data_IF_947922336885
#
_entry.id   IF_947922336885
#
_cell.length_a   1.000
_cell.length_b   1.000
_cell.length_c   1.000
_cell.angle_alpha   90.00
_cell.angle_beta   90.00
_cell.angle_gamma   90.00
#
_symmetry.space_group_name_H-M   'P 1'
#
loop_
_entity.id
_entity.type
_entity.pdbx_description
1 polymer ?
#
# COMPACT_ATOMS: atom_id res chain seq x y z
N UNK A 1 10.40 19.01 -19.08
CA UNK A 1 9.76 20.53 -19.56
C UNK A 1 10.77 21.52 -18.88
N UNK A 2 10.34 22.57 -18.90
CA UNK A 2 10.99 23.98 -18.01
C UNK A 2 10.45 24.10 -17.26
N UNK A 3 10.30 24.77 -16.03
CA UNK A 3 9.72 24.46 -14.50
C UNK A 3 8.69 25.97 -14.76
N UNK A 4 9.29 26.78 -15.28
CA UNK A 4 8.18 27.85 -15.54
C UNK A 4 6.94 27.93 -16.40
N UNK A 5 7.37 26.67 -17.26
CA UNK A 5 6.10 26.76 -18.39
C UNK A 5 5.49 25.70 -17.46
N UNK A 6 5.91 24.37 -16.60
CA UNK A 6 4.69 23.65 -15.90
C UNK A 6 3.83 24.37 -14.92
N UNK A 7 4.63 25.30 -14.09
CA UNK A 7 3.52 26.13 -13.23
C UNK A 7 2.79 27.05 -14.18
N UNK A 8 3.05 27.38 -15.14
CA UNK A 8 1.89 28.18 -15.83
C UNK A 8 0.80 27.00 -16.53
N UNK A 9 1.41 26.38 -17.09
CA UNK A 9 0.70 24.83 -17.74
C UNK A 9 -0.58 24.62 -16.46
N UNK A 10 -0.11 24.18 -15.36
CA UNK A 10 -0.82 23.76 -14.29
C UNK A 10 -2.44 24.76 -14.00
N UNK A 11 -1.71 26.22 -13.75
CA UNK A 11 -2.46 27.22 -13.45
C UNK A 11 -3.50 27.39 -14.75
N UNK A 12 -3.19 27.19 -16.18
CA UNK A 12 -3.96 27.49 -17.16
C UNK A 12 -5.05 26.10 -16.85
N UNK A 13 -5.32 25.54 -16.39
CA UNK A 13 -5.28 23.78 -16.31
C UNK A 13 -5.09 22.94 -17.18
N UNK A 14 -3.97 23.05 -18.22
CA UNK A 14 -3.85 22.34 -19.59
C UNK A 14 -3.70 20.65 -18.77
N UNK A 15 -3.29 20.67 -17.62
CA UNK A 15 -2.88 19.07 -16.58
C UNK A 15 -4.24 18.71 -16.49
N UNK A 16 -5.63 19.02 -16.47
CA UNK A 16 -6.80 18.62 -15.51
C UNK A 16 -7.56 17.29 -16.01
N UNK A 17 -7.07 17.13 -17.21
CA UNK A 17 -8.03 15.67 -17.45
C UNK A 17 -6.81 14.44 -17.50
N UNK A 18 -5.40 14.86 -16.44
CA UNK A 18 -4.51 13.80 -16.17
C UNK A 18 -4.48 13.84 -14.88
N UNK A 19 -5.17 15.01 -13.80
CA UNK A 19 -5.33 15.32 -12.63
C UNK A 19 -7.00 14.47 -12.38
N UNK A 20 -7.82 14.45 -13.74
CA UNK A 20 -9.36 13.84 -13.28
C UNK A 20 -8.60 12.37 -13.13
N UNK A 21 -7.90 11.58 -14.32
CA UNK A 21 -7.71 10.63 -13.70
C UNK A 21 -7.31 9.50 -12.63
N UNK A 22 -5.90 10.63 -12.50
CA UNK A 22 -5.23 10.44 -10.82
C UNK A 22 -5.91 10.94 -9.86
N UNK A 23 -7.23 11.47 -9.54
CA UNK A 23 -7.84 11.92 -8.25
C UNK A 23 -9.21 12.31 -8.15
N UNK A 24 -9.77 11.80 -9.60
CA UNK A 24 -11.15 12.39 -9.74
C UNK A 24 -11.46 13.86 -10.37
N UNK A 25 -12.70 13.98 -10.15
CA UNK A 25 -13.40 14.69 -11.39
C UNK A 25 -13.68 15.98 -10.65
N UNK A 26 -13.65 16.10 -9.35
CA UNK A 26 -14.71 17.56 -8.44
C UNK A 26 -13.68 18.91 -8.65
N UNK A 27 -14.83 19.57 -8.97
CA UNK A 27 -13.64 20.85 -8.82
C UNK A 27 -12.90 21.36 -7.50
N UNK A 28 -13.28 20.71 -6.53
CA UNK A 28 -12.37 21.02 -5.14
C UNK A 28 -11.34 20.09 -5.40
N UNK A 29 -11.40 19.23 -5.99
CA UNK A 29 -9.98 17.93 -5.90
C UNK A 29 -9.21 18.61 -7.36
N UNK A 30 -9.76 18.93 -7.43
CA UNK A 30 -8.41 19.88 -8.95
C UNK A 30 -7.89 20.66 -8.33
N UNK A 31 -8.70 21.51 -7.98
CA UNK A 31 -8.05 22.99 -7.37
C UNK A 31 -6.94 22.52 -6.10
N UNK A 32 -7.24 21.52 -5.29
CA UNK A 32 -6.15 21.26 -4.37
C UNK A 32 -5.08 20.50 -4.84
N UNK A 33 -5.38 19.54 -6.01
CA UNK A 33 -4.45 18.90 -6.78
C UNK A 33 -3.26 19.94 -7.36
N UNK A 34 -3.84 20.68 -8.40
CA UNK A 34 -3.29 22.06 -9.07
C UNK A 34 -1.86 22.68 -8.28
N UNK A 35 -3.22 23.42 -6.28
CA UNK A 35 -2.18 23.88 -5.61
C UNK A 35 -1.15 23.15 -4.97
N UNK A 36 -1.18 21.59 -4.93
CA UNK A 36 -0.19 20.85 -4.11
C UNK A 36 0.57 20.99 -5.43
N UNK A 37 0.74 20.34 -7.05
CA UNK A 37 1.72 20.35 -7.42
C UNK A 37 2.57 22.06 -7.37
N UNK A 38 1.58 22.96 -7.71
CA UNK A 38 2.08 24.29 -8.00
C UNK A 38 3.13 24.51 -6.48
N UNK A 39 2.75 24.29 -5.36
CA UNK A 39 3.69 23.93 -3.98
C UNK A 39 4.69 23.44 -4.19
N UNK A 40 4.62 22.45 -4.59
CA UNK A 40 5.99 21.44 -4.69
C UNK A 40 6.79 22.07 -6.28
N UNK A 41 6.52 22.17 -6.96
CA UNK A 41 7.25 23.24 -7.79
C UNK A 41 7.82 24.42 -7.52
N UNK A 42 7.46 25.09 -6.81
CA UNK A 42 7.37 26.57 -5.68
C UNK A 42 8.99 26.21 -4.81
N UNK A 43 8.88 25.24 -4.08
CA UNK A 43 9.18 24.03 -3.16
C UNK A 43 10.73 23.89 -3.62
N UNK A 44 10.47 22.55 -4.60
CA UNK A 44 11.89 22.85 -5.63
C UNK A 44 12.72 24.08 -6.14
N UNK A 45 11.69 25.06 -6.46
CA UNK A 45 12.79 25.72 -7.24
C UNK A 45 13.40 26.78 -6.26
N UNK A 46 12.78 26.88 -4.79
CA UNK A 46 13.28 27.38 -3.80
C UNK A 46 14.91 27.36 -3.01
N UNK A 47 14.68 25.40 -3.42
CA UNK A 47 16.02 24.42 -3.19
C UNK A 47 17.03 24.97 -3.99
N UNK A 48 16.35 24.52 -5.61
CA UNK A 48 17.52 24.44 -6.41
C UNK A 48 17.43 25.46 -7.36
N UNK A 49 17.57 26.97 -7.39
CA UNK A 49 17.42 27.58 -7.79
C UNK A 49 17.95 27.82 -9.86
N UNK A 50 19.11 27.18 -9.41
CA UNK A 50 19.89 26.67 -10.73
C UNK A 50 19.21 25.91 -11.78
N UNK A 51 18.10 25.33 -11.10
CA UNK A 51 17.87 24.03 -12.11
C UNK A 51 16.21 24.79 -12.57
N UNK A 52 16.48 24.73 -13.91
CA UNK A 52 15.47 25.09 -14.73
C UNK A 52 14.66 24.04 -15.40
N UNK A 53 15.13 23.07 -15.87
CA UNK A 53 14.78 21.69 -16.59
C UNK A 53 13.91 20.42 -15.80
N UNK A 54 13.20 20.15 -15.76
CA UNK A 54 12.67 19.56 -14.90
C UNK A 54 11.59 18.44 -15.51
N UNK A 55 11.78 16.91 -14.67
CA UNK A 55 10.31 16.37 -14.94
C UNK A 55 9.68 15.46 -13.60
N UNK A 56 8.31 15.26 -13.75
CA UNK A 56 7.40 15.62 -12.59
C UNK A 56 7.00 14.21 -12.45
N UNK A 57 7.03 13.24 -11.15
CA UNK A 57 6.55 11.92 -10.89
C UNK A 57 5.41 11.85 -10.07
N UNK A 58 5.07 11.09 -10.27
CA UNK A 58 3.90 9.99 -8.67
C UNK A 58 3.43 8.72 -8.42
N UNK A 59 3.70 8.54 -7.52
CA UNK A 59 3.57 6.95 -7.30
C UNK A 59 2.23 6.77 -5.93
N UNK A 60 1.43 6.11 -6.20
CA UNK A 60 0.32 5.97 -5.33
C UNK A 60 0.77 5.22 -3.92
N UNK A 61 -0.12 5.73 -2.73
CA UNK A 61 -0.35 4.78 -1.60
C UNK A 61 -1.29 2.97 -2.30
N UNK A 62 -1.24 2.48 -1.54
CA UNK A 62 -2.16 1.10 -1.54
C UNK A 62 -3.22 0.79 -0.43
N UNK A 63 -4.55 0.27 -1.02
CA UNK A 63 -4.76 -0.40 0.22
C UNK A 63 -5.20 -2.29 0.02
N UNK A 64 -5.61 -2.98 1.21
CA UNK A 64 -5.65 -4.25 1.28
C UNK A 64 -6.98 -4.39 1.29
N UNK A 65 -7.57 -5.24 0.21
CA UNK A 65 -8.87 -5.72 0.24
C UNK A 65 -9.43 -6.62 1.00
N UNK A 66 -8.46 -7.93 0.73
CA UNK A 66 -8.75 -9.32 1.23
C UNK A 66 -7.38 -9.96 0.53
N UNK A 67 -7.56 -11.42 2.01
CA UNK A 67 -6.46 -11.91 1.93
C UNK A 67 -5.34 -11.41 2.98
N UNK A 68 -6.35 -11.05 4.51
CA UNK A 68 -5.45 -10.83 5.49
C UNK A 68 -4.70 -11.96 5.85
N UNK A 69 -3.26 -11.14 5.57
CA UNK A 69 -1.83 -12.11 6.34
C UNK A 69 -1.54 -13.18 5.69
N UNK A 70 -2.50 -13.75 4.45
CA UNK A 70 -2.17 -14.46 4.01
C UNK A 70 -1.15 -14.58 3.11
N UNK A 71 -0.25 -13.46 2.50
CA UNK A 71 1.19 -13.20 2.04
C UNK A 71 2.47 -14.13 2.82
N UNK A 72 1.88 -14.05 3.58
CA UNK A 72 3.18 -14.05 4.92
C UNK A 72 3.14 -15.97 4.76
N UNK A 73 2.21 -16.31 4.52
CA UNK A 73 1.75 -18.16 4.31
C UNK A 73 1.99 -18.49 2.71
N UNK A 74 2.82 -17.82 1.47
CA UNK A 74 2.65 -18.20 0.13
C UNK A 74 1.23 -17.74 -0.41
N UNK A 75 0.35 -17.02 0.22
CA UNK A 75 -1.22 -17.06 -0.22
C UNK A 75 -1.45 -16.17 -1.58
N UNK A 76 -2.79 -16.04 -1.64
CA UNK A 76 -3.71 -15.02 -2.56
C UNK A 76 -3.63 -13.72 -1.69
N UNK A 77 -3.49 -12.80 -1.97
CA UNK A 77 -4.17 -11.28 -1.91
C UNK A 77 -4.39 -10.30 -2.94
N UNK A 78 -5.55 -10.05 -2.54
CA UNK A 78 -6.26 -8.85 -3.59
C UNK A 78 -6.22 -7.23 -2.68
N UNK A 79 -5.96 -6.45 -3.63
CA UNK A 79 -5.04 -5.07 -3.13
C UNK A 79 -5.31 -3.44 -3.98
N UNK A 80 -5.59 -2.71 -3.84
CA UNK A 80 -6.11 -1.76 -4.86
C UNK A 80 -4.71 -0.54 -4.69
N UNK A 81 -4.44 0.49 -5.97
CA UNK A 81 -3.69 1.31 -5.65
C UNK A 81 -4.95 3.01 -5.37
N UNK A 82 -4.81 3.70 -4.82
CA UNK A 82 -5.36 5.05 -3.94
C UNK A 82 -4.78 5.89 -4.13
N UNK A 83 -6.07 7.29 -4.57
CA UNK A 83 -5.56 8.56 -4.75
C UNK A 83 -4.93 8.75 -3.95
N UNK A 84 -4.55 9.18 -2.72
CA UNK A 84 -3.29 9.57 -2.07
C UNK A 84 -2.08 8.94 -2.77
N UNK A 85 -1.25 10.12 -2.72
CA UNK A 85 0.40 9.09 -3.64
C UNK A 85 1.65 10.48 -2.87
N UNK A 86 2.19 9.89 -3.28
CA UNK A 86 3.74 10.77 -3.13
C UNK A 86 4.00 11.47 -4.71
N UNK A 87 4.44 12.55 -4.96
CA UNK A 87 4.54 13.43 -6.29
C UNK A 87 6.05 14.01 -5.72
N UNK A 88 6.76 13.82 -7.27
CA UNK A 88 8.42 14.18 -7.54
C UNK A 88 8.34 15.11 -8.18
N UNK A 89 9.16 16.71 -7.82
CA UNK A 89 9.60 17.37 -9.10
C UNK A 89 11.22 17.19 -8.61
N UNK A 90 11.81 16.86 -10.22
CA UNK A 90 13.29 16.02 -10.48
C UNK A 90 13.66 16.94 -11.36
N UNK A 91 15.19 16.99 -11.08
CA UNK A 91 15.95 17.70 -12.26
C UNK A 91 17.24 17.11 -12.72
N UNK A 92 17.18 16.00 -13.15
CA UNK A 92 18.52 15.31 -13.65
C UNK A 92 19.76 15.98 -13.79
N UNK A 93 21.12 15.69 -13.51
CA UNK A 93 22.54 16.39 -13.70
C UNK A 93 23.39 15.13 -13.66
N UNK A 94 24.94 15.46 -14.25
CA UNK A 94 25.64 14.66 -14.36
C UNK A 94 26.47 14.22 -13.13
N UNK A 95 26.46 14.88 -12.07
CA UNK A 95 26.86 14.78 -10.66
C UNK A 95 26.75 13.41 -10.12
N UNK A 96 27.26 12.73 -9.63
CA UNK A 96 27.29 10.99 -9.00
C UNK A 96 26.51 11.05 -8.03
N UNK A 97 25.63 12.14 -7.58
CA UNK A 97 25.17 12.34 -6.19
C UNK A 97 23.26 12.15 -6.30
N UNK A 98 22.64 11.98 -5.54
CA UNK A 98 20.94 12.51 -5.41
C UNK A 98 21.39 12.76 -4.23
N UNK A 99 20.34 13.93 -4.55
CA UNK A 99 19.93 14.73 -3.07
C UNK A 99 18.58 15.07 -3.75
N UNK A 100 17.78 14.66 -2.46
CA UNK A 100 16.06 14.58 -2.45
C UNK A 100 15.69 14.88 -1.40
N UNK A 101 15.09 16.46 -0.63
CA UNK A 101 13.75 17.04 0.30
C UNK A 101 12.82 16.23 0.37
N UNK A 102 12.18 15.35 0.82
CA UNK A 102 11.12 14.97 1.57
C UNK A 102 10.02 16.58 2.37
N UNK A 103 9.14 16.60 2.05
CA UNK A 103 8.23 17.70 3.09
C UNK A 103 8.42 17.42 4.35
N UNK A 104 8.66 18.46 4.65
CA UNK A 104 8.89 17.70 6.71
C UNK A 104 10.13 17.53 7.18
N UNK A 105 10.95 16.51 6.52
CA UNK A 105 11.69 16.01 6.76
C UNK A 105 13.11 16.68 6.21
N UNK A 106 14.44 16.10 6.98
CA UNK A 106 15.72 16.20 6.58
C UNK A 106 16.24 16.18 5.20
N UNK A 107 16.72 16.66 4.46
CA UNK A 107 17.69 16.65 2.74
C UNK A 107 18.21 15.27 3.27
N UNK A 108 17.84 14.52 2.32
CA UNK A 108 18.46 12.74 1.75
C UNK A 108 19.85 13.22 0.92
N UNK A 109 21.28 12.92 1.21
CA UNK A 109 22.00 12.66 0.58
C UNK A 109 22.69 11.21 -0.17
N UNK A 110 23.04 10.90 -1.20
CA UNK A 110 23.11 9.53 -1.44
C UNK A 110 24.00 9.46 -2.78
N UNK A 111 25.82 9.15 -2.22
CA UNK A 111 26.67 9.45 -3.00
C UNK A 111 26.62 8.13 -4.09
N UNK A 112 26.59 8.01 -5.27
CA UNK A 112 26.73 6.72 -6.42
C UNK A 112 27.77 6.00 -6.49
N UNK A 113 28.71 6.91 -6.01
CA UNK A 113 30.18 6.20 -5.90
C UNK A 113 30.30 5.34 -4.68
N UNK A 114 29.71 5.28 -4.18
CA UNK A 114 29.73 4.12 -2.96
C UNK A 114 28.00 3.48 -2.92
N UNK A 115 27.01 2.78 -3.45
CA UNK A 115 26.51 2.05 -2.62
C UNK A 115 25.94 0.37 -2.34
N UNK A 116 26.78 0.62 -1.09
CA UNK A 116 26.96 -0.81 0.13
C UNK A 116 26.17 0.28 1.11
N UNK A 117 25.46 -1.03 1.37
CA UNK A 117 24.33 -1.09 2.75
C UNK A 117 25.94 0.14 3.96
N UNK A 118 24.44 1.35 3.61
CA UNK A 118 25.03 1.70 5.20
C UNK A 118 24.56 1.89 6.59
N UNK A 119 25.09 1.39 7.57
CA UNK A 119 24.55 1.26 9.11
C UNK A 119 24.01 2.43 9.22
N UNK A 120 24.39 3.27 9.25
CA UNK A 120 23.69 4.48 10.03
C UNK A 120 21.91 5.67 8.82
N UNK A 121 22.15 4.64 7.84
CA UNK A 121 20.53 5.01 7.25
C UNK A 121 19.76 4.02 7.65
N UNK A 122 20.21 2.43 8.00
CA UNK A 122 18.75 2.25 8.48
C UNK A 122 17.67 2.58 9.18
N UNK A 123 16.95 2.14 8.28
CA UNK A 123 15.51 3.44 8.48
C UNK A 123 14.86 4.14 8.37
N UNK A 124 15.99 4.88 7.46
CA UNK A 124 16.18 6.06 6.83
C UNK A 124 15.76 6.17 5.50
N UNK A 125 15.22 6.87 4.54
CA UNK A 125 14.61 7.65 3.31
C UNK A 125 16.39 7.07 2.27
N UNK A 126 17.39 7.53 2.93
CA UNK A 126 18.66 7.35 2.44
C UNK A 126 18.54 6.03 1.38
N UNK A 127 18.64 5.04 2.47
CA UNK A 127 18.71 3.85 2.21
C UNK A 127 18.02 3.05 1.38
N UNK A 128 17.05 3.34 1.45
CA UNK A 128 15.67 2.74 0.58
C UNK A 128 16.25 3.74 -0.95
N UNK A 129 16.35 4.81 -1.30
CA UNK A 129 17.71 5.72 -2.44
C UNK A 129 17.89 4.79 -2.93
N UNK A 130 19.27 4.40 -1.94
CA UNK A 130 20.54 4.01 -2.16
C UNK A 130 19.89 2.37 -2.57
N UNK A 131 19.34 1.38 -1.61
CA UNK A 131 18.97 0.21 -2.78
C UNK A 131 18.71 -0.09 -3.84
N UNK A 132 17.34 0.99 -4.40
CA UNK A 132 16.92 1.33 -5.32
C UNK A 132 18.22 1.52 -6.44
N UNK A 133 18.72 2.61 -5.95
CA UNK A 133 20.07 2.62 -7.31
C UNK A 133 20.92 1.67 -7.26
N UNK A 134 21.24 1.01 -6.36
CA UNK A 134 21.93 -0.52 -6.59
C UNK A 134 21.48 -1.68 -7.04
N UNK A 135 20.26 -1.64 -7.24
CA UNK A 135 19.52 -2.57 -7.75
C UNK A 135 19.52 -2.43 -9.31
N UNK A 136 19.24 -1.29 -9.33
CA UNK A 136 19.18 -0.68 -10.91
C UNK A 136 20.83 -0.89 -11.37
N UNK A 137 22.03 -0.83 -10.67
CA UNK A 137 23.02 -1.21 -11.08
C UNK A 137 23.70 -2.18 -11.71
N UNK A 138 23.33 -3.23 -10.37
CA UNK A 138 23.09 -4.19 -10.93
C UNK A 138 22.91 -5.55 -12.26
N UNK A 139 21.32 -4.18 -12.43
CA UNK A 139 20.83 -4.66 -13.80
C UNK A 139 21.55 -3.91 -15.06
N UNK A 140 22.83 -3.43 -14.74
CA UNK A 140 23.68 -2.72 -15.58
C UNK A 140 22.83 -1.47 -16.15
N UNK A 141 22.28 -0.92 -15.63
CA UNK A 141 21.97 0.48 -15.41
C UNK A 141 22.57 1.56 -15.18
N UNK A 142 23.18 2.21 -15.96
CA UNK A 142 24.09 3.33 -15.42
C UNK A 142 23.33 4.64 -15.04
N UNK A 143 22.64 4.35 -13.77
CA UNK A 143 22.35 5.54 -13.14
C UNK A 143 23.12 6.87 -12.86
N UNK A 144 22.97 8.02 -13.05
CA UNK A 144 23.26 9.25 -13.09
C UNK A 144 22.63 10.28 -11.35
N UNK A 145 22.49 11.19 -11.45
CA UNK A 145 22.61 12.16 -10.33
C UNK A 145 21.05 12.84 -10.74
N UNK A 146 20.45 13.07 -9.92
CA UNK A 146 19.16 14.32 -9.57
C UNK A 146 19.24 14.68 -8.09
N UNK A 147 18.32 15.98 -8.57
CA UNK A 147 17.72 17.16 -7.38
C UNK A 147 16.24 16.74 -7.31
N UNK A 148 15.75 16.57 -6.40
CA UNK A 148 14.65 16.25 -6.11
C UNK A 148 13.66 16.83 -4.85
N UNK A 149 12.32 17.14 -5.03
CA UNK A 149 11.41 17.91 -4.22
C UNK A 149 10.22 16.83 -3.92
N UNK A 150 9.86 16.14 -2.85
CA UNK A 150 9.00 15.25 -2.93
C UNK A 150 8.15 15.62 -1.49
N UNK A 151 6.22 15.55 -1.69
CA UNK A 151 5.80 15.58 -0.99
C UNK A 151 4.46 14.63 -1.33
N UNK A 152 4.04 14.07 0.44
CA UNK A 152 3.12 12.92 0.10
C UNK A 152 2.10 13.51 1.24
N UNK A 153 0.54 12.79 0.63
CA UNK A 153 -0.29 12.67 1.01
C UNK A 153 -0.66 11.41 1.28
N UNK A 154 0.12 10.59 1.03
CA UNK A 154 0.13 8.88 1.81
C UNK A 154 0.07 9.08 3.12
N UNK A 155 -0.33 8.68 4.07
CA UNK A 155 -0.76 8.80 5.44
C UNK A 155 0.31 7.74 6.22
N UNK A 156 0.85 8.03 6.96
CA UNK A 156 2.21 6.96 7.79
C UNK A 156 1.53 6.77 8.79
N UNK A 157 1.40 5.50 9.02
CA UNK A 157 0.84 4.58 10.21
C UNK A 157 -0.40 4.29 9.65
N UNK A 158 -1.49 4.61 8.48
CA UNK A 158 -2.83 4.51 8.14
C UNK A 158 -3.02 2.98 7.89
N UNK A 159 -1.68 2.63 7.32
CA UNK A 159 -1.69 0.96 6.64
C UNK A 159 -1.80 1.15 4.90
N UNK A 160 -1.73 2.74 4.46
CA UNK A 160 -1.55 2.57 3.22
C UNK A 160 -0.07 2.49 2.41
N UNK A 161 0.79 2.29 3.54
CA UNK A 161 2.58 2.08 2.35
C UNK A 161 2.47 3.33 1.84
N UNK A 162 2.78 4.39 2.60
CA UNK A 162 3.97 5.41 2.15
C UNK A 162 5.13 4.98 1.75
N UNK A 163 6.30 3.84 2.36
CA UNK A 163 7.38 3.59 2.12
C UNK A 163 7.31 2.73 1.22
N UNK A 164 5.94 1.95 0.58
CA UNK A 164 6.71 1.37 -1.07
C UNK A 164 6.48 2.66 -1.82
N UNK A 165 5.24 2.92 -1.62
CA UNK A 165 4.99 4.60 -2.44
C UNK A 165 5.94 4.83 -2.41
N UNK A 166 6.92 5.49 -1.77
CA UNK A 166 8.53 6.19 -2.04
C UNK A 166 9.44 5.04 -2.88
N UNK A 167 9.40 4.08 -2.21
CA UNK A 167 9.69 3.14 -3.24
C UNK A 167 10.12 3.07 -4.90
N UNK A 168 8.19 3.02 -5.06
CA UNK A 168 7.60 3.24 -6.87
C UNK A 168 8.37 4.17 -7.04
N UNK A 169 8.18 5.26 -6.38
CA UNK A 169 8.41 6.58 -6.84
C UNK A 169 9.86 6.78 -7.32
N UNK A 170 10.52 6.61 -6.49
CA UNK A 170 12.61 6.29 -6.79
C UNK A 170 12.46 5.30 -8.18
N UNK A 171 12.10 3.93 -7.97
CA UNK A 171 12.16 3.12 -8.97
C UNK A 171 11.87 3.65 -9.91
N UNK A 172 10.64 4.05 -10.28
CA UNK A 172 10.01 4.93 -11.67
C UNK A 172 10.63 6.02 -12.18
N UNK A 173 11.09 6.98 -11.20
CA UNK A 173 12.59 8.08 -11.74
C UNK A 173 12.95 7.77 -12.50
N UNK A 174 13.93 6.75 -11.95
CA UNK A 174 15.13 5.71 -12.17
C UNK A 174 14.95 5.36 -13.95
N UNK A 175 13.86 4.62 -13.88
CA UNK A 175 13.69 3.39 -15.11
C UNK A 175 13.16 4.74 -16.36
N UNK A 176 12.34 5.40 -15.64
CA UNK A 176 12.02 6.46 -17.10
C UNK A 176 13.21 7.24 -17.82
N UNK A 177 13.67 7.90 -16.95
CA UNK A 177 15.23 8.36 -17.04
C UNK A 177 15.97 7.92 -17.57
N UNK A 178 16.94 6.62 -17.07
CA UNK A 178 17.55 6.45 -17.45
C UNK A 178 17.81 5.07 -18.04
N UNK A 179 16.80 4.29 -17.79
CA UNK A 179 16.58 2.75 -18.20
C UNK A 179 15.19 2.96 -19.39
N UNK A 180 14.40 4.15 -20.12
CA UNK A 180 13.87 4.14 -20.77
C UNK A 180 12.29 3.73 -20.78
N UNK A 181 12.21 3.19 -19.40
CA UNK A 181 10.98 2.56 -19.33
C UNK A 181 10.83 1.20 -18.76
N UNK A 182 12.06 0.50 -19.62
CA UNK A 182 12.35 -1.24 -19.91
C UNK A 182 11.97 -1.74 -18.35
N UNK A 183 12.04 -1.78 -17.12
CA UNK A 183 11.95 -2.56 -16.07
C UNK A 183 10.45 -2.91 -16.41
N UNK A 184 9.61 -2.28 -16.26
CA UNK A 184 8.53 -1.93 -15.95
C UNK A 184 7.59 -2.38 -14.60
N UNK A 185 6.36 -1.99 -14.49
CA UNK A 185 6.08 -1.99 -13.22
C UNK A 185 6.27 -3.32 -11.83
N UNK A 186 6.29 -4.67 -12.77
CA UNK A 186 6.74 -5.65 -11.99
C UNK A 186 7.68 -5.76 -11.37
N UNK A 187 9.27 -5.21 -12.09
CA UNK A 187 10.00 -4.95 -11.90
C UNK A 187 10.59 -3.71 -10.93
N UNK A 188 10.48 -2.75 -10.92
CA UNK A 188 10.11 -1.51 -10.05
C UNK A 188 9.93 -2.31 -8.44
N UNK A 189 8.37 -2.73 -8.80
CA UNK A 189 7.97 -3.83 -7.65
C UNK A 189 9.13 -4.77 -6.54
N UNK A 190 9.43 -5.46 -7.19
CA UNK A 190 10.18 -6.07 -7.01
C UNK A 190 11.97 -5.54 -6.58
N UNK A 191 12.56 -4.35 -7.40
CA UNK A 191 13.78 -3.25 -6.76
C UNK A 191 13.44 -2.86 -5.67
N UNK A 192 11.58 -2.44 -5.25
CA UNK A 192 11.12 -1.22 -4.11
C UNK A 192 11.18 -2.34 -2.72
N UNK A 193 11.04 -3.87 -3.20
CA UNK A 193 11.02 -4.84 -2.27
C UNK A 193 12.70 -5.49 -1.47
N UNK A 194 13.58 -5.08 -2.81
CA UNK A 194 14.52 -5.02 -2.24
C UNK A 194 15.31 -4.49 -1.32
N UNK A 195 15.12 -2.76 -1.72
CA UNK A 195 16.17 -2.14 -1.17
C UNK A 195 14.94 -2.08 0.17
N UNK A 196 13.70 -2.06 0.28
CA UNK A 196 13.77 -2.28 2.28
C UNK A 196 13.98 -3.24 3.01
N UNK A 197 14.24 -4.42 2.08
CA UNK A 197 14.78 -5.60 2.55
C UNK A 197 15.79 -5.66 3.12
N UNK A 198 17.26 -5.21 2.13
CA UNK A 198 18.73 -5.23 2.30
C UNK A 198 19.11 -4.21 2.62
N UNK A 199 18.66 -3.18 2.30
CA UNK A 199 19.08 -1.42 2.69
C UNK A 199 18.75 -0.93 3.76
N UNK A 200 17.11 -0.98 4.32
CA UNK A 200 16.20 -0.21 4.81
C UNK A 200 15.75 -1.59 6.37
N UNK A 201 16.34 -2.31 6.18
CA UNK A 201 16.48 -3.24 7.40
C UNK A 201 15.23 -3.68 7.64
N UNK A 202 14.05 -3.95 6.76
CA UNK A 202 12.44 -4.22 7.32
C UNK A 202 12.21 -5.63 6.49
N UNK A 203 11.75 -6.86 6.74
CA UNK A 203 11.70 -7.55 5.98
C UNK A 203 10.27 -7.60 5.78
N UNK A 204 9.35 -7.21 4.22
CA UNK A 204 8.13 -7.34 4.16
C UNK A 204 7.93 -8.19 2.85
N UNK A 205 6.93 -8.05 2.87
CA UNK A 205 6.43 -9.54 1.36
C UNK A 205 6.49 -8.13 0.49
N UNK A 206 5.91 -8.66 -1.19
CA UNK A 206 6.03 -7.47 -2.13
C UNK A 206 5.01 -6.88 -2.56
N UNK A 207 3.70 -6.92 -1.80
CA UNK A 207 2.25 -6.66 -2.34
C UNK A 207 2.37 -5.19 -2.19
N UNK A 208 2.83 -4.37 -1.63
CA UNK A 208 2.96 -2.93 -1.28
C UNK A 208 3.36 -2.79 -2.71
N UNK A 209 4.41 -3.07 -3.05
CA UNK A 209 5.38 -2.30 -4.14
C UNK A 209 4.56 -2.51 -5.11
N UNK A 210 4.15 -3.94 -5.20
CA UNK A 210 3.20 -4.00 -6.56
C UNK A 210 2.15 -3.91 -6.90
N UNK A 211 1.45 -3.24 -6.04
CA UNK A 211 0.32 -2.67 -6.17
C UNK A 211 0.13 -1.10 -6.28
N UNK A 212 1.46 -0.94 -5.46
CA UNK A 212 1.88 1.09 -6.29
C UNK A 212 2.29 0.81 -6.95
N UNK A 213 2.77 0.22 -7.80
CA UNK A 213 3.50 0.11 -9.02
C UNK A 213 2.41 -0.33 -10.12
N UNK A 214 1.88 -1.15 -10.24
CA UNK A 214 1.02 -1.82 -11.01
C UNK A 214 -0.36 -0.72 -11.56
N UNK A 215 -0.95 -0.31 -10.27
CA UNK A 215 -2.08 0.37 -10.22
C UNK A 215 -3.44 0.04 -10.46
N UNK A 216 -4.45 0.52 -9.92
CA UNK A 216 -5.58 -0.20 -10.19
C UNK A 216 -5.83 -1.19 -8.86
N UNK A 217 -7.44 -2.40 -9.14
CA UNK A 217 -7.01 -3.71 -8.26
C UNK A 217 -5.91 -4.66 -8.87
N UNK A 218 -5.15 -5.29 -8.07
CA UNK A 218 -4.78 -6.03 -8.45
C UNK A 218 -4.55 -7.41 -7.74
N UNK A 219 -4.78 -8.97 -8.02
CA UNK A 219 -4.65 -10.25 -7.30
C UNK A 219 -3.53 -10.89 -7.40
N UNK A 220 -2.83 -11.00 -6.62
CA UNK A 220 -1.16 -11.53 -6.49
C UNK A 220 -1.73 -12.84 -5.66
N UNK A 221 -1.23 -14.00 -6.39
CA UNK A 221 -0.84 -15.39 -5.77
C UNK A 221 0.76 -15.56 -5.80
N UNK A 222 1.01 -15.82 -4.50
CA UNK A 222 2.42 -15.99 -3.97
C UNK A 222 2.52 -17.17 -4.02
N UNK A 223 2.35 -18.25 -4.48
CA UNK A 223 2.56 -19.65 -4.39
C UNK A 223 3.72 -19.76 -5.04
N UNK A 224 4.19 -19.03 -6.05
CA UNK A 224 5.94 -18.82 -6.27
C UNK A 224 6.05 -17.19 -6.15
N UNK A 225 6.77 -17.35 -4.88
CA UNK A 225 7.20 -15.80 -4.09
C UNK A 225 8.92 -15.42 -5.44
N UNK A 226 8.83 -16.28 -5.91
CA UNK A 226 10.01 -15.69 -6.97
C UNK A 226 9.50 -15.06 -8.56
N UNK A 227 8.34 -15.77 -8.36
CA UNK A 227 7.14 -15.49 -9.76
C UNK A 227 5.61 -15.56 -9.31
N UNK A 228 5.70 -14.74 -8.58
CA UNK A 228 4.35 -14.79 -8.16
C UNK A 228 2.87 -14.12 -9.48
N UNK A 229 1.92 -14.47 -9.49
CA UNK A 229 1.28 -14.57 -10.40
C UNK A 229 0.56 -13.06 -10.26
N UNK A 230 0.55 -12.50 -11.17
CA UNK A 230 -0.07 -10.68 -11.13
C UNK A 230 -0.77 -10.41 -11.67
N UNK A 231 -2.43 -10.35 -11.51
CA UNK A 231 -3.48 -10.36 -12.30
C UNK A 231 -3.75 -8.38 -12.43
N UNK A 232 -3.65 -8.14 -12.84
CA UNK A 232 -4.85 -6.77 -12.53
C UNK A 232 -6.08 -6.80 -13.25
N UNK A 233 -6.92 -6.45 -12.62
CA UNK A 233 -8.53 -6.25 -12.67
C UNK A 233 -8.61 -5.57 -13.25
N UNK A 234 -9.56 -5.47 -14.43
CA UNK A 234 -10.63 -4.75 -15.02
C UNK A 234 -12.12 -4.37 -14.12
N UNK A 235 -12.21 -3.69 -13.78
CA UNK A 235 -13.72 -3.17 -12.86
C UNK A 235 -13.65 -1.98 -12.72
N UNK A 236 -15.59 -1.85 -13.03
CA UNK A 236 -15.91 -0.42 -12.96
C UNK A 236 -16.16 -0.05 -11.37
N UNK A 237 -15.44 -0.11 -10.61
CA UNK A 237 -15.88 0.41 -9.16
C UNK A 237 -16.75 1.68 -9.08
N UNK A 238 -16.61 2.30 -9.45
CA UNK A 238 -16.92 3.77 -9.65
C UNK A 238 -18.49 3.96 -9.82
N UNK A 239 -18.74 2.81 -10.66
CA UNK A 239 -20.12 2.55 -11.28
C UNK A 239 -21.12 1.39 -10.27
N UNK A 240 -20.09 0.83 -9.53
CA UNK A 240 -21.26 0.33 -8.88
C UNK A 240 -21.48 1.02 -7.67
N UNK A 241 -21.54 2.47 -7.47
CA UNK A 241 -21.64 3.29 -6.33
C UNK A 241 -21.49 3.27 -5.32
N UNK A 242 -20.53 2.55 -4.71
CA UNK A 242 -19.67 2.50 -3.51
C UNK A 242 -18.76 3.43 -3.50
N UNK A 243 -17.83 4.08 -2.64
CA UNK A 243 -16.39 4.25 -2.37
C UNK A 243 -16.05 3.71 -1.23
N UNK A 244 -14.42 3.56 -1.40
CA UNK A 244 -13.69 3.31 -0.46
C UNK A 244 -13.74 4.43 0.72
N UNK A 245 -13.59 4.02 2.41
CA UNK A 245 -13.26 4.61 3.01
C UNK A 245 -12.65 4.22 4.37
N UNK A 246 -11.49 4.89 4.37
CA UNK A 246 -10.41 4.39 5.38
C UNK A 246 -10.53 5.42 6.70
N UNK A 247 -10.81 4.45 7.68
CA UNK A 247 -11.21 5.52 9.35
C UNK A 247 -10.08 4.67 10.14
N UNK A 248 -8.84 6.18 10.62
CA UNK A 248 -8.01 6.03 11.38
C UNK A 248 -8.71 5.69 12.60
N UNK A 249 -8.64 4.68 13.89
CA UNK A 249 -9.16 4.64 14.81
C UNK A 249 -8.26 5.12 16.34
N UNK A 250 -7.11 5.71 15.78
CA UNK A 250 -6.25 6.17 16.91
C UNK A 250 -5.66 5.04 17.65
N UNK A 251 -5.71 4.16 17.45
CA UNK A 251 -4.72 2.98 17.73
C UNK A 251 -2.99 3.31 17.66
N UNK A 252 -2.12 3.16 19.16
CA UNK A 252 -0.58 2.62 18.76
C UNK A 252 -0.03 1.82 18.24
N UNK A 253 0.59 2.16 17.29
CA UNK A 253 1.70 0.22 16.79
C UNK A 253 2.53 0.55 17.38
N UNK A 254 2.61 1.24 18.53
CA UNK A 254 4.15 1.17 19.69
C UNK A 254 3.87 -0.32 20.26
N UNK A 255 4.57 -1.18 20.41
CA UNK A 255 4.83 -2.33 21.09
C UNK A 255 4.22 -3.25 20.80
N UNK A 256 3.65 -3.03 19.49
CA UNK A 256 2.97 -4.53 19.07
C UNK A 256 3.08 -5.05 18.14
N UNK A 257 4.77 -5.28 17.58
CA UNK A 257 5.81 -6.31 17.42
C UNK A 257 5.35 -7.84 17.64
N UNK A 258 5.22 -7.96 18.88
CA UNK A 258 5.05 -9.24 19.09
C UNK A 258 4.06 -9.85 18.52
N UNK A 259 2.66 -9.11 18.49
CA UNK A 259 1.17 -9.54 18.16
C UNK A 259 1.65 -10.10 16.61
N UNK A 260 2.21 -8.74 15.82
CA UNK A 260 2.39 -9.06 14.31
C UNK A 260 3.10 -9.56 14.02
N UNK A 261 4.41 -10.43 14.75
CA UNK A 261 5.20 -11.84 14.47
C UNK A 261 4.49 -12.70 15.36
N UNK A 262 3.84 -12.76 15.95
CA UNK A 262 3.14 -14.22 16.39
C UNK A 262 2.25 -14.47 15.11
N UNK A 263 1.59 -13.91 14.55
CA UNK A 263 0.46 -14.69 13.39
C UNK A 263 1.85 -15.59 12.52
N UNK A 264 2.67 -14.94 11.69
CA UNK A 264 2.72 -16.35 10.70
C UNK A 264 4.05 -17.33 11.66
N UNK A 265 4.32 -16.95 12.47
CA UNK A 265 5.03 -18.00 13.49
C UNK A 265 3.81 -18.80 14.01
N UNK A 266 2.48 -18.49 14.52
CA UNK A 266 2.16 -19.89 15.12
C UNK A 266 1.52 -20.45 13.45
N UNK A 267 1.09 -19.53 12.39
CA UNK A 267 0.54 -20.44 10.88
C UNK A 267 2.22 -21.36 10.57
N UNK A 268 3.34 -21.26 10.71
CA UNK A 268 4.27 -21.93 10.53
C UNK A 268 4.58 -22.98 11.33
N UNK A 269 3.83 -23.16 12.60
CA UNK A 269 4.09 -24.10 13.76
C UNK A 269 2.94 -25.57 13.11
N UNK A 270 2.10 -24.81 12.68
CA UNK A 270 0.67 -25.75 12.04
C UNK A 270 1.54 -26.27 10.71
N UNK A 271 2.34 -25.77 9.68
CA UNK A 271 2.72 -25.92 8.64
C UNK A 271 3.62 -26.98 9.10
N UNK A 272 4.61 -26.62 10.09
CA UNK A 272 5.59 -27.44 10.20
C UNK A 272 5.44 -29.23 10.89
N UNK A 273 4.04 -29.30 11.85
CA UNK A 273 3.26 -30.77 11.71
C UNK A 273 3.21 -31.46 10.46
N UNK A 274 3.47 -31.10 9.23
CA UNK A 274 2.94 -31.66 7.86
C UNK A 274 4.75 -31.76 7.13
N UNK A 275 5.96 -31.07 7.84
CA UNK A 275 6.66 -30.97 7.47
C UNK A 275 6.89 -30.07 6.39
N UNK A 276 6.53 -29.10 6.78
CA UNK A 276 6.04 -27.53 5.43
C UNK A 276 6.72 -26.70 6.35
N UNK A 277 6.86 -25.92 5.62
CA UNK A 277 7.35 -24.26 5.83
C UNK A 277 6.21 -23.36 5.84
N UNK A 278 5.32 -23.25 4.90
CA UNK A 278 4.26 -22.38 4.94
C UNK A 278 2.95 -23.38 4.83
N UNK A 279 1.71 -22.37 5.24
CA UNK A 279 0.21 -23.27 4.86
C UNK A 279 0.14 -24.09 3.15
N UNK A 280 0.66 -22.92 2.37
CA UNK A 280 0.36 -22.78 0.88
C UNK A 280 0.86 -24.31 0.74
N UNK A 281 1.67 -24.83 1.62
CA UNK A 281 2.02 -26.22 0.83
C UNK A 281 1.33 -27.38 1.55
N UNK A 282 0.53 -27.19 2.44
CA UNK A 282 -0.31 -28.21 2.88
C UNK A 282 -1.63 -27.99 2.53
N UNK A 283 -2.37 -29.67 2.26
CA UNK A 283 -3.05 -29.61 1.88
C UNK A 283 -4.99 -29.31 2.93
N UNK A 284 -5.80 -28.38 2.62
CA UNK A 284 -6.56 -28.15 3.36
C UNK A 284 -7.04 -29.80 3.69
N UNK A 285 -7.83 -30.27 3.42
CA UNK A 285 -8.44 -31.90 3.55
C UNK A 285 -7.62 -33.26 4.31
N UNK A 286 -6.10 -32.75 4.59
CA UNK A 286 -5.25 -32.86 5.45
C UNK A 286 -5.51 -32.29 6.71
N UNK A 287 -5.11 -31.19 6.37
CA UNK A 287 -5.37 -30.12 7.69
C UNK A 287 -6.45 -30.14 8.37
N UNK A 288 -7.64 -30.55 7.58
CA UNK A 288 -9.25 -30.77 8.73
C UNK A 288 -9.07 -32.14 9.27
N UNK A 289 -8.42 -32.71 8.38
CA UNK A 289 -8.32 -34.60 9.09
C UNK A 289 -7.38 -34.52 10.34
N UNK A 290 -6.36 -33.55 10.03
CA UNK A 290 -5.52 -33.98 11.43
C UNK A 290 -5.88 -32.80 12.83
N UNK A 291 -6.70 -31.91 12.80
CA UNK A 291 -7.38 -31.22 13.74
C UNK A 291 -7.42 -31.71 15.06
N UNK A 292 -7.68 -33.50 15.60
CA UNK A 292 -7.43 -34.11 16.89
C UNK A 292 -5.94 -34.10 17.00
N UNK A 293 -4.85 -34.02 16.33
CA UNK A 293 -3.65 -34.12 16.29
C UNK A 293 -3.02 -33.04 16.83
N UNK A 294 -3.54 -31.88 15.86
CA UNK A 294 -2.98 -30.64 15.91
C UNK A 294 -3.12 -30.00 17.50
N UNK A 295 -4.09 -30.17 17.93
CA UNK A 295 -4.86 -29.79 19.25
C UNK A 295 -3.72 -29.80 20.47
N UNK A 296 -3.03 -30.95 20.07
CA UNK A 296 -2.10 -31.46 21.09
C UNK A 296 -0.92 -31.21 20.79
N UNK A 297 -0.53 -30.76 19.74
CA UNK A 297 0.53 -30.18 18.99
C UNK A 297 0.55 -28.60 19.04
N UNK A 298 -0.29 -27.90 18.76
CA UNK A 298 -0.29 -26.72 18.53
C UNK A 298 -1.46 -25.08 19.44
N UNK A 299 -1.24 -24.68 20.09
CA UNK A 299 -2.20 -23.72 20.57
C UNK A 299 -3.54 -23.81 19.40
N UNK A 300 -4.74 -23.73 20.44
CA UNK A 300 -6.28 -23.25 19.59
C UNK A 300 -6.00 -21.75 18.78
N UNK A 301 -5.49 -21.38 19.24
CA UNK A 301 -5.19 -19.95 18.04
C UNK A 301 -4.37 -20.43 17.04
N UNK A 302 -3.08 -20.84 16.97
CA UNK A 302 -2.37 -21.59 15.81
C UNK A 302 -3.05 -22.22 14.70
N UNK A 303 -4.58 -22.73 15.09
CA UNK A 303 -5.12 -23.80 14.98
C UNK A 303 -6.33 -22.76 13.87
N UNK A 304 -6.80 -21.71 14.65
CA UNK A 304 -7.68 -20.85 14.09
C UNK A 304 -7.00 -19.92 12.80
N UNK A 305 -5.44 -19.68 13.40
CA UNK A 305 -4.92 -18.66 12.52
C UNK A 305 -5.07 -19.33 11.44
N UNK A 306 -4.68 -20.44 11.48
CA UNK A 306 -4.28 -21.77 9.69
C UNK A 306 -5.61 -21.75 9.19
N UNK A 307 -6.79 -21.95 9.81
CA UNK A 307 -8.08 -21.84 8.88
C UNK A 307 -8.45 -20.77 8.65
N UNK A 308 -7.97 -19.67 9.52
CA UNK A 308 -8.63 -18.30 8.69
C UNK A 308 -7.72 -18.62 7.40
N UNK A 309 -6.49 -18.69 7.08
CA UNK A 309 -5.56 -18.58 5.97
C UNK A 309 -6.22 -19.44 4.81
N UNK A 310 -7.00 -20.58 5.34
CA UNK A 310 -7.65 -21.63 3.96
C UNK A 310 -9.08 -20.76 3.50
N UNK A 311 -9.51 -20.45 4.80
CA UNK A 311 -10.49 -19.58 3.84
C UNK A 311 -9.91 -18.25 3.50
N UNK A 312 -9.43 -17.38 3.86
CA UNK A 312 -8.78 -16.34 3.50
C UNK A 312 -8.48 -16.26 1.97
N UNK A 313 -7.52 -17.29 1.81
CA UNK A 313 -6.62 -17.47 0.45
C UNK A 313 -8.06 -17.76 -0.64
N UNK A 314 -9.02 -18.61 -0.12
CA UNK A 314 -9.96 -18.51 -1.29
C UNK A 314 -10.63 -17.16 -1.55
N UNK A 315 -11.17 -16.66 -0.11
CA UNK A 315 -12.01 -14.89 -0.75
C UNK A 315 -11.56 -14.61 -1.45
N UNK A 316 -9.90 -14.16 -1.56
CA UNK A 316 -9.35 -13.07 -1.76
C UNK A 316 -9.41 -13.74 -3.70
N UNK A 317 -9.37 -15.10 -4.01
CA UNK A 317 -9.46 -15.26 -5.33
C UNK A 317 -10.87 -15.03 -5.50
N UNK A 318 -11.67 -15.67 -4.94
CA UNK A 318 -13.81 -14.83 -5.47
C UNK A 318 -13.78 -13.94 -5.54
N UNK A 319 -13.24 -12.98 -4.17
CA UNK A 319 -13.11 -11.65 -4.64
C UNK A 319 -12.77 -10.73 -6.08
N UNK A 320 -11.83 -11.30 -6.14
CA UNK A 320 -10.93 -10.98 -7.74
C UNK A 320 -11.87 -11.43 -8.68
N UNK A 321 -12.14 -12.77 -8.86
CA UNK A 321 -13.11 -13.04 -9.82
C UNK A 321 -14.47 -12.46 -9.25
N UNK A 322 -15.50 -11.86 -8.68
CA UNK A 322 -16.23 -11.38 -8.61
C UNK A 322 -16.44 -9.88 -8.97
N UNK A 323 -14.66 -9.36 -8.44
CA UNK A 323 -14.79 -7.87 -9.35
C UNK A 323 -14.74 -7.79 -10.72
N UNK A 324 -13.98 -8.82 -11.05
CA UNK A 324 -14.03 -9.08 -12.57
C UNK A 324 -15.28 -9.45 -13.12
N UNK A 325 -15.76 -10.10 -13.00
CA UNK A 325 -17.52 -10.30 -13.16
C UNK A 325 -18.68 -9.34 -13.16
N UNK A 326 -17.77 -8.32 -12.45
CA UNK A 326 -19.21 -7.12 -11.84
C UNK A 326 -20.04 -7.28 -11.25
N UNK A 327 -19.44 -8.56 -10.41
CA UNK A 327 -20.91 -8.89 -9.20
C UNK A 327 -20.41 -8.31 -7.87
N UNK A 328 -20.90 -6.88 -7.77
CA UNK A 328 -20.44 -6.28 -7.13
C UNK A 328 -21.17 -7.09 -5.44
N UNK A 329 -22.63 -7.18 -5.20
CA UNK A 329 -23.45 -7.39 -4.53
C UNK A 329 -22.42 -8.82 -3.81
N UNK A 330 -21.95 -10.11 -4.41
CA UNK A 330 -20.72 -10.88 -3.83
C UNK A 330 -19.51 -10.50 -3.36
N UNK A 331 -19.10 -9.34 -3.91
CA UNK A 331 -17.53 -9.22 -3.32
C UNK A 331 -17.54 -8.48 -2.27
N UNK A 332 -19.52 -7.59 -2.18
CA UNK A 332 -19.19 -6.89 -0.55
C UNK A 332 -19.65 -7.97 0.58
N UNK A 333 -20.18 -9.47 0.20
CA UNK A 333 -20.69 -10.49 0.74
C UNK A 333 -19.10 -11.06 1.26
N UNK A 334 -18.57 -11.36 0.48
CA UNK A 334 -17.26 -12.19 0.66
C UNK A 334 -15.93 -11.31 1.49
N UNK A 335 -15.80 -9.84 1.40
CA UNK A 335 -15.30 -8.39 1.93
C UNK A 335 -15.52 -8.76 3.48
N UNK A 336 -17.09 -9.05 4.01
CA UNK A 336 -17.90 -9.15 5.29
C UNK A 336 -17.53 -10.40 5.73
N UNK A 337 -17.56 -11.44 4.87
CA UNK A 337 -16.90 -13.08 5.75
C UNK A 337 -15.01 -12.83 5.68
N UNK A 338 -14.68 -12.24 4.92
CA UNK A 338 -12.99 -11.50 5.52
C UNK A 338 -13.49 -11.25 6.35
N UNK A 339 -13.93 -10.03 7.17
CA UNK A 339 -13.50 -9.37 8.11
C UNK A 339 -14.03 -10.67 9.15
N UNK A 340 -15.20 -10.93 9.09
CA UNK A 340 -15.93 -11.48 10.04
C UNK A 340 -14.79 -12.95 10.26
N UNK A 341 -13.97 -13.58 9.63
CA UNK A 341 -12.61 -14.25 9.58
C UNK A 341 -11.59 -13.55 10.19
N UNK A 342 -10.87 -13.02 9.92
CA UNK A 342 -10.25 -11.29 10.97
C UNK A 342 -10.69 -11.51 12.14
N UNK A 343 -11.41 -11.26 12.59
CA UNK A 343 -12.01 -11.09 13.63
C UNK A 343 -11.96 -12.42 14.82
N UNK A 344 -12.66 -13.45 13.99
CA UNK A 344 -13.03 -14.71 14.84
C UNK A 344 -11.79 -15.79 14.85
N UNK A 345 -11.33 -15.99 13.83
CA UNK A 345 -10.41 -16.75 13.36
C UNK A 345 -8.51 -16.11 13.33
N UNK A 346 -8.16 -14.99 12.74
CA UNK A 346 -7.13 -14.58 12.61
C UNK A 346 -6.85 -13.79 14.16
N UNK A 347 -7.66 -13.21 14.60
CA UNK A 347 -7.62 -12.47 16.15
C UNK A 347 -6.91 -11.62 15.86
N UNK A 348 -6.84 -10.48 14.83
CA UNK A 348 -6.06 -9.44 14.74
C UNK A 348 -6.69 -7.89 14.94
N UNK A 349 -7.82 -7.81 15.46
CA UNK A 349 -8.41 -6.68 15.83
C UNK A 349 -7.97 -5.93 17.06
N UNK A 350 -7.14 -6.50 18.04
CA UNK A 350 -6.69 -5.72 19.16
C UNK A 350 -5.83 -7.04 19.89
N UNK A 351 -4.51 -6.02 20.33
CA UNK A 351 -4.20 -7.01 21.07
C UNK A 351 -4.12 -7.27 22.50
N UNK A 352 -3.88 -9.08 22.67
CA UNK A 352 -3.89 -9.67 23.97
C UNK A 352 -3.40 -8.82 25.32
N UNK A 353 -2.06 -8.23 25.00
CA UNK A 353 -1.45 -7.07 25.95
C UNK A 353 -1.95 -6.53 26.46
N UNK A 354 -3.16 -5.49 25.71
CA UNK A 354 -3.92 -4.18 26.06
C UNK A 354 -4.82 -4.21 25.40
N UNK A 355 -5.86 -4.97 26.39
CA UNK A 355 -7.33 -5.48 26.28
C UNK A 355 -8.34 -4.50 26.07
N UNK A 356 -7.86 -3.29 26.89
CA UNK A 356 -8.61 -2.52 26.86
C UNK A 356 -8.88 -1.30 25.66
N UNK A 357 -7.89 -1.46 24.84
CA UNK A 357 -7.23 -0.77 24.02
C UNK A 357 -8.02 -1.33 22.36
N UNK A 358 -9.25 -1.42 22.16
CA UNK A 358 -10.23 -1.77 21.39
C UNK A 358 -10.71 -0.48 19.95
N UNK A 359 -9.96 0.20 19.65
CA UNK A 359 -10.08 1.06 18.55
C UNK A 359 -10.88 0.70 17.22
N UNK A 360 -9.97 -0.18 16.51
CA UNK A 360 -10.35 -1.04 15.84
C UNK A 360 -12.05 -2.02 15.96
N UNK A 361 -12.17 -2.40 16.77
CA UNK A 361 -13.83 -2.98 17.29
C UNK A 361 -14.56 -2.23 17.68
N UNK A 362 -14.22 -1.18 18.19
CA UNK A 362 -15.30 -0.01 18.32
C UNK A 362 -15.42 0.82 17.08
N UNK A 363 -14.56 0.81 15.96
CA UNK A 363 -14.80 1.54 15.06
C UNK A 363 -15.38 0.42 13.82
N UNK A 364 -15.16 -0.54 14.09
CA UNK A 364 -16.04 -1.58 13.22
C UNK A 364 -17.76 -1.56 13.29
N UNK A 365 -17.83 -1.75 14.90
CA UNK A 365 -19.49 -1.44 15.55
C UNK A 365 -20.03 -0.23 15.14
N UNK A 366 -19.26 0.71 15.28
CA UNK A 366 -19.87 2.13 15.01
C UNK A 366 -20.23 2.06 13.31
N UNK A 367 -19.00 1.54 12.19
CA UNK A 367 -19.66 1.35 10.84
C UNK A 367 -20.41 0.70 10.52
N UNK A 368 -20.88 -0.28 11.09
CA UNK A 368 -22.03 -1.23 11.20
C UNK A 368 -23.77 -0.64 11.86
N UNK A 369 -23.33 0.16 12.36
CA UNK A 369 -24.71 0.88 12.91
C UNK A 369 -25.14 2.02 12.20
N UNK A 370 -24.24 2.56 11.10
CA UNK A 370 -23.86 3.55 10.43
C UNK A 370 -24.67 2.95 9.02
N UNK A 371 -23.74 2.01 8.20
CA UNK A 371 -23.94 1.39 7.03
C UNK A 371 -25.19 0.08 7.10
N UNK A 372 -25.86 -0.73 8.59
CA UNK A 372 -26.29 -1.54 7.96
C UNK A 372 -26.59 -2.38 7.22
N UNK A 373 -27.29 -3.32 6.24
CA UNK A 373 -26.90 -3.72 5.19
C UNK A 373 -26.39 -3.22 3.86
N UNK A 374 -25.99 -1.87 3.98
CA UNK A 374 -26.27 -0.71 2.91
C UNK A 374 -24.87 -0.83 2.35
N UNK A 375 -23.75 -1.63 3.62
CA UNK A 375 -22.43 -1.55 3.03
C UNK A 375 -21.64 -2.59 4.01
N UNK A 376 -20.04 -2.79 3.94
CA UNK A 376 -19.53 -3.69 4.45
C UNK A 376 -18.19 -3.04 5.10
N UNK A 377 -17.82 -3.34 6.36
CA UNK A 377 -16.40 -2.83 6.81
C UNK A 377 -15.54 -4.36 7.60
N UNK A 378 -14.59 -4.01 7.23
CA UNK A 378 -13.23 -4.62 8.23
C UNK A 378 -12.33 -3.84 8.36
N UNK A 379 -11.28 -4.89 9.33
CA UNK A 379 -10.06 -4.48 9.84
C UNK A 379 -9.73 -4.18 8.60
N UNK A 380 -8.47 -3.10 8.33
CA UNK A 380 -7.41 -2.92 6.88
C UNK A 380 -5.97 -3.19 7.84
N UNK A 381 -5.34 -4.25 6.66
CA UNK A 381 -3.91 -3.91 6.91
C UNK A 381 -3.73 -5.11 8.03
N UNK A 382 -2.12 -4.83 8.97
CA UNK A 382 -2.15 -5.70 10.10
C UNK A 382 -2.95 -5.93 10.66
N UNK A 383 -3.56 -4.97 11.39
CA UNK A 383 -4.75 -5.00 12.52
C UNK A 383 -3.78 -4.44 13.62
N UNK A 384 -4.45 -4.99 14.88
CA UNK A 384 -4.21 -4.77 16.36
C UNK A 384 -4.31 -3.24 16.69
N UNK A 385 -3.97 -2.21 15.78
CA UNK A 385 -4.46 -1.05 16.03
C UNK A 385 -4.30 -0.33 14.29
N UNK A 386 -4.49 0.88 14.27
CA UNK A 386 -4.82 1.58 13.38
C UNK A 386 -6.07 1.87 12.38
N UNK A 387 -6.26 1.14 11.37
CA UNK A 387 -7.37 1.54 10.59
C UNK A 387 -8.07 0.45 10.51
N UNK A 388 -9.74 1.11 10.40
CA UNK A 388 -10.82 -0.09 9.13
C UNK A 388 -11.05 0.86 8.03
N UNK A 389 -11.66 -0.30 6.88
CA UNK A 389 -12.07 0.04 5.82
C UNK A 389 -13.37 -0.26 5.22
N UNK A 390 -13.97 0.49 5.18
CA UNK A 390 -15.74 0.24 4.92
C UNK A 390 -15.65 0.80 3.40
N UNK A 391 -17.00 -0.04 2.44
CA UNK A 391 -17.18 -0.18 1.30
C UNK A 391 -18.99 0.76 1.86
N UNK A 392 -18.99 2.12 1.29
CA UNK A 392 -20.13 3.02 1.75
C UNK A 392 -20.53 3.35 0.77
N UNK A 393 -22.15 3.06 0.40
CA UNK A 393 -22.94 3.75 -0.90
C UNK A 393 -22.31 5.32 -0.63
N UNK A 394 -22.22 5.91 -2.51
CA UNK A 394 -21.97 7.22 -2.71
C UNK A 394 -22.86 8.05 -1.83
N UNK A 395 -24.13 7.91 -1.52
CA UNK A 395 -24.84 8.92 -1.09
C UNK A 395 -25.07 8.76 0.97
N UNK A 396 -24.41 7.97 1.53
CA UNK A 396 -23.89 7.53 2.57
C UNK A 396 -22.18 8.45 2.79
N UNK A 397 -21.66 8.22 2.47
CA UNK A 397 -20.14 8.70 2.46
C UNK A 397 -19.82 9.83 3.23
N UNK A 398 -20.50 10.84 3.09
CA UNK A 398 -20.19 12.06 3.77
C UNK A 398 -20.99 12.16 5.18
N UNK A 399 -22.18 11.10 5.41
CA UNK A 399 -22.25 11.33 6.69
C UNK A 399 -21.21 10.30 7.35
N UNK A 400 -21.11 9.29 6.53
CA UNK A 400 -20.44 8.09 7.76
C UNK A 400 -19.10 8.62 7.70
N UNK A 401 -18.52 9.82 6.89
CA UNK A 401 -17.08 10.25 7.53
C UNK A 401 -17.47 10.88 8.72
N UNK A 402 -18.57 12.04 8.19
CA UNK A 402 -18.66 13.12 9.91
C UNK A 402 -18.84 11.98 11.03
N UNK A 403 -19.60 11.20 11.03
CA UNK A 403 -19.63 10.53 12.06
C UNK A 403 -18.42 9.73 12.37
N UNK A 404 -17.80 8.95 11.59
CA UNK A 404 -16.26 8.51 12.04
C UNK A 404 -15.63 9.70 12.33
N UNK A 405 -15.54 10.68 12.43
CA UNK A 405 -14.66 12.13 12.71
C UNK A 405 -15.58 12.61 13.93
N UNK A 406 -16.57 12.42 14.41
CA UNK A 406 -17.12 12.63 15.71
C UNK A 406 -16.61 11.39 16.50
N UNK A 407 -16.63 10.67 16.46
CA UNK A 407 -15.99 9.36 16.86
C UNK A 407 -14.37 9.01 17.40
N UNK A 408 -13.19 9.62 16.46
CA UNK A 408 -12.28 9.42 16.53
C UNK A 408 -11.68 10.70 16.50
N UNK A 409 -11.76 11.83 15.94
CA UNK A 409 -11.18 13.27 15.72
C UNK A 409 -11.85 13.79 14.16
N UNK A 410 -11.38 14.58 14.11
CA UNK A 410 -11.41 15.51 12.59
C UNK A 410 -10.53 15.04 11.55
N UNK A 411 -11.09 14.78 10.20
CA UNK A 411 -9.76 13.79 9.17
C UNK A 411 -9.29 12.22 9.42
N UNK A 412 -10.04 12.08 10.51
CA UNK A 412 -9.97 10.44 10.66
C UNK A 412 -10.31 9.53 9.93
N UNK A 413 -11.97 9.91 9.24
CA UNK A 413 -12.26 9.29 8.22
C UNK A 413 -11.63 9.35 6.87
N UNK A 414 -10.94 8.90 5.56
CA UNK A 414 -11.11 10.15 4.37
C UNK A 414 -11.91 8.85 3.36
N UNK A 415 -12.66 9.68 2.50
CA UNK A 415 -12.88 8.95 1.23
C UNK A 415 -11.88 8.57 -0.17
N UNK A 416 -11.40 7.29 -0.09
CA UNK A 416 -10.67 6.69 -0.92
C UNK A 416 -11.13 6.58 -2.39
N UNK A 417 -10.65 6.95 -3.44
CA UNK A 417 -10.68 6.36 -4.69
C UNK A 417 -9.96 5.59 -5.56
N UNK A 418 -10.16 4.43 -6.06
CA UNK A 418 -9.32 3.96 -6.91
C UNK A 418 -8.50 4.32 -8.09
N UNK A 419 -7.28 4.23 -8.20
CA UNK A 419 -6.27 5.10 -8.88
C UNK A 419 -5.72 4.04 -9.61
N UNK A 420 -5.91 4.12 -11.14
CA UNK A 420 -5.64 2.39 -12.19
C UNK A 420 -4.51 3.05 -12.82
N UNK A 421 -3.74 3.76 -12.30
CA UNK A 421 -2.22 4.06 -12.83
C UNK A 421 -1.54 3.91 -11.37
N UNK A 422 -0.49 3.31 -11.87
CA UNK A 422 0.88 3.42 -10.56
C UNK A 422 1.88 4.12 -10.68
N UNK A 423 2.81 4.10 -9.85
CA UNK A 423 4.08 4.83 -10.56
C UNK A 423 4.00 5.67 -11.97
N UNK A 424 4.06 6.57 -12.41
CA UNK A 424 4.28 7.21 -13.48
C UNK A 424 5.31 8.80 -13.73
N UNK A 425 5.71 8.58 -14.90
CA UNK A 425 5.94 10.23 -15.21
C UNK A 425 4.80 10.90 -15.09
N UNK A 426 4.55 12.42 -14.87
CA UNK A 426 3.18 13.02 -14.98
C UNK A 426 3.19 13.87 -16.09
N UNK A 427 4.25 14.34 -16.64
CA UNK A 427 4.57 15.40 -17.90
C UNK A 427 4.88 14.47 -19.63
#
# INVERSE_FOLDING_TARGET
MKLKQFQADLTAGKYDEKLCRLYGSSDAVLAAQRARYLQAAENFSRLYPEREEIAVFSAPGRTEIGGNHTDHQHGCVLAASVDLDVIAIVAFHDEHVIRLQSAGYSQDYVDLCDLTVQPEEKGKSAALIRGVVSRFQEMGVAVGGFDAYTTSNVLSGSGLSSSAAFEVLIGTIIDQHYHAGAAGAVEIAKIGQYAENRYFGKKSGLMDQMVSSVGGFVFIDFEDTDNPKIEKLSCQFEDAGYVLCITDTKGSHADLTEDYVSIPAEMNLVAAQFGKNHLREVDEKAFLQALPKLRTACSDRAILRAAHFYGDNRRAAEEAKALSGNDFPQFLKLVKESGDSSAKWLQNLYSCSKPAEQGIPLGLWASEQILGDAGVSRVHGGGFAGTIQAFVPVHMAKDYCEKMDQLFGEGSCQILQIRNIGGMQFD
#
